data_IF_750767985292
#
_entry.id   IF_750767985292
#
_cell.length_a   1.000
_cell.length_b   1.000
_cell.length_c   1.000
_cell.angle_alpha   90.00
_cell.angle_beta   90.00
_cell.angle_gamma   90.00
#
_symmetry.space_group_name_H-M   'P 1'
#
loop_
_entity.id
_entity.type
_entity.pdbx_description
1 polymer ?
#
# COMPACT_ATOMS: atom_id res chain seq x y z
N UNK A 1 -22.44 -27.43 -3.51
CA UNK A 1 -21.73 -26.71 -2.46
C UNK A 1 -22.56 -24.94 -3.12
N UNK A 2 -23.85 -24.88 -2.02
CA UNK A 2 -24.38 -23.51 -2.32
C UNK A 2 -23.48 -22.84 -1.64
N UNK A 3 -23.54 -21.47 -2.75
CA UNK A 3 -22.51 -20.22 -1.95
C UNK A 3 -22.60 -19.17 -0.78
N UNK A 4 -21.83 -19.35 -0.17
CA UNK A 4 -21.84 -19.16 1.35
C UNK A 4 -22.50 -17.57 1.83
N UNK A 5 -22.91 -17.13 0.76
CA UNK A 5 -23.58 -15.74 0.60
C UNK A 5 -24.75 -16.00 -0.19
N UNK A 6 -26.47 -15.81 0.45
CA UNK A 6 -27.41 -15.57 -0.41
C UNK A 6 -27.60 -14.38 -1.14
N UNK A 7 -28.18 -14.45 -2.43
CA UNK A 7 -28.17 -13.47 -3.35
C UNK A 7 -29.05 -12.25 -2.42
N UNK A 8 -28.27 -11.14 -2.41
CA UNK A 8 -29.21 -10.06 -1.48
C UNK A 8 -29.82 -9.67 -2.79
N UNK A 9 -31.14 -8.98 -2.30
CA UNK A 9 -32.00 -7.97 -3.30
C UNK A 9 -31.15 -6.85 -3.76
N UNK A 10 -31.19 -6.40 -4.31
CA UNK A 10 -30.67 -5.00 -4.83
C UNK A 10 -30.54 -3.83 -3.73
N UNK A 11 -29.63 -3.88 -3.02
CA UNK A 11 -30.54 -2.62 -1.93
C UNK A 11 -30.43 -1.14 -2.81
N UNK A 12 -31.27 -0.56 -2.38
CA UNK A 12 -31.33 0.65 -2.98
C UNK A 12 -32.63 0.95 -3.79
N UNK A 13 -32.77 2.54 -4.11
CA UNK A 13 -33.62 3.09 -5.05
C UNK A 13 -32.63 3.36 -6.53
N UNK A 14 -33.53 3.43 -7.19
CA UNK A 14 -32.24 4.33 -8.38
C UNK A 14 -32.34 5.83 -8.56
N UNK A 15 -30.63 6.22 -8.78
CA UNK A 15 -30.93 7.81 -8.18
C UNK A 15 -31.64 8.41 -9.72
N UNK A 16 -32.27 9.38 -8.97
CA UNK A 16 -33.23 10.78 -9.91
C UNK A 16 -32.35 11.48 -10.38
N UNK A 17 -32.28 11.54 -11.46
CA UNK A 17 -31.49 12.20 -12.98
C UNK A 17 -31.05 14.08 -12.25
N UNK A 18 -31.43 14.26 -11.27
CA UNK A 18 -31.42 15.58 -10.72
C UNK A 18 -30.42 15.52 -9.52
N UNK A 19 -30.10 14.10 -9.34
CA UNK A 19 -29.15 13.45 -8.11
C UNK A 19 -27.66 13.17 -8.70
N UNK A 20 -26.83 12.95 -10.31
CA UNK A 20 -26.22 12.68 -10.97
C UNK A 20 -25.39 13.85 -10.89
N UNK A 21 -25.63 15.37 -11.37
CA UNK A 21 -25.05 16.59 -11.18
C UNK A 21 -24.56 16.72 -9.93
N UNK A 22 -24.50 16.24 -8.94
CA UNK A 22 -23.94 16.28 -7.59
C UNK A 22 -22.82 15.58 -7.98
N UNK A 23 -22.97 14.37 -8.12
CA UNK A 23 -21.68 13.31 -8.75
C UNK A 23 -20.83 13.43 -9.76
N UNK A 24 -21.07 14.69 -10.40
CA UNK A 24 -19.88 15.04 -10.73
C UNK A 24 -18.76 15.91 -9.93
N UNK A 25 -19.70 16.89 -9.48
CA UNK A 25 -18.52 17.24 -8.19
C UNK A 25 -18.25 16.65 -7.42
N UNK A 26 -19.00 15.74 -6.97
CA UNK A 26 -18.02 14.91 -6.17
C UNK A 26 -16.87 13.90 -6.65
N UNK A 27 -17.05 13.82 -7.68
CA UNK A 27 -16.43 13.29 -8.70
C UNK A 27 -14.89 13.73 -9.10
N UNK A 28 -15.11 14.82 -8.72
CA UNK A 28 -13.54 15.98 -9.05
C UNK A 28 -13.23 15.91 -7.46
N UNK A 29 -13.84 16.15 -6.59
CA UNK A 29 -13.41 16.15 -5.68
C UNK A 29 -12.29 14.77 -5.60
N UNK A 30 -13.13 13.60 -5.40
CA UNK A 30 -12.37 12.61 -5.05
C UNK A 30 -11.15 11.92 -5.95
N UNK A 31 -11.13 12.93 -7.29
CA UNK A 31 -9.91 12.76 -8.17
C UNK A 31 -8.60 13.90 -7.23
N UNK A 32 -9.14 15.01 -6.61
CA UNK A 32 -8.05 15.26 -5.92
C UNK A 32 -7.53 14.95 -5.42
N UNK A 33 -8.60 14.17 -4.14
CA UNK A 33 -8.06 13.38 -2.83
C UNK A 33 -7.24 12.45 -3.35
N UNK A 34 -7.84 11.43 -4.74
CA UNK A 34 -6.60 10.36 -4.89
C UNK A 34 -5.35 10.56 -5.33
N UNK A 35 -5.38 12.22 -6.47
CA UNK A 35 -3.84 12.86 -6.48
C UNK A 35 -3.34 13.00 -5.70
N UNK A 36 -3.83 13.27 -4.12
CA UNK A 36 -3.07 13.87 -3.11
C UNK A 36 -2.61 12.62 -2.65
N UNK A 37 -3.24 11.69 -2.62
CA UNK A 37 -3.00 10.35 -2.12
C UNK A 37 -1.54 9.91 -3.01
N UNK A 38 -1.91 9.81 -4.29
CA UNK A 38 -0.65 9.36 -5.03
C UNK A 38 0.99 10.26 -4.67
N UNK A 39 0.45 11.58 -4.53
CA UNK A 39 1.77 12.39 -4.11
C UNK A 39 2.42 12.01 -2.91
N UNK A 40 1.30 11.74 -2.10
CA UNK A 40 1.81 10.96 -0.53
C UNK A 40 2.61 9.88 -0.79
N UNK A 41 2.13 9.00 -1.54
CA UNK A 41 2.72 7.75 -1.97
C UNK A 41 3.58 7.61 -2.53
N UNK A 42 4.01 8.34 -3.47
CA UNK A 42 5.06 8.79 -4.06
C UNK A 42 6.47 9.46 -3.29
N UNK A 43 6.15 10.18 -2.71
CA UNK A 43 7.10 10.58 -1.42
C UNK A 43 7.41 10.08 -0.60
N UNK A 44 6.60 8.73 -0.06
CA UNK A 44 6.91 7.46 1.23
C UNK A 44 7.93 6.90 0.08
N UNK A 45 8.02 6.51 -1.05
CA UNK A 45 8.62 5.89 -1.69
C UNK A 45 10.38 6.60 -1.84
N UNK A 46 9.79 8.08 -1.80
CA UNK A 46 11.41 8.38 -1.92
C UNK A 46 12.28 8.53 -0.71
N UNK A 47 11.61 8.70 0.63
CA UNK A 47 12.36 9.13 2.09
C UNK A 47 13.42 7.71 1.74
N UNK A 48 14.43 8.48 2.84
CA UNK A 48 15.77 7.93 3.13
C UNK A 48 16.66 7.88 1.91
N UNK A 49 17.81 7.14 1.86
CA UNK A 49 19.02 7.02 0.90
C UNK A 49 18.43 6.76 -0.42
N UNK A 50 18.81 7.64 -1.62
CA UNK A 50 18.60 7.14 -3.09
C UNK A 50 18.93 5.91 -3.07
N UNK A 51 18.60 5.27 -3.82
CA UNK A 51 18.54 3.85 -4.63
C UNK A 51 19.85 3.18 -5.09
N UNK A 52 20.82 4.42 -5.65
CA UNK A 52 21.93 4.25 -6.26
C UNK A 52 23.13 4.33 -4.93
N UNK A 53 22.73 4.79 -4.01
CA UNK A 53 23.71 4.82 -2.93
C UNK A 53 23.62 3.38 -2.16
N UNK A 54 22.31 2.61 -2.26
CA UNK A 54 22.43 1.44 -1.57
C UNK A 54 22.99 0.27 -2.93
N UNK A 55 22.89 0.21 -4.11
CA UNK A 55 23.57 -0.77 -4.94
C UNK A 55 24.91 -0.16 -4.68
N UNK A 56 25.55 0.95 -4.90
CA UNK A 56 26.95 1.17 -5.11
C UNK A 56 27.46 0.48 -3.90
N UNK A 57 26.83 -0.25 -2.64
CA UNK A 57 27.04 -0.89 -1.43
C UNK A 57 27.48 -2.20 -1.87
N UNK A 58 27.04 -2.73 -3.23
CA UNK A 58 26.30 -4.14 -3.64
C UNK A 58 24.98 -4.62 -2.94
N UNK A 59 24.39 -4.06 -2.26
CA UNK A 59 22.62 -3.82 -2.00
C UNK A 59 21.43 -3.91 -2.59
N UNK A 60 20.27 -4.41 -2.49
CA UNK A 60 19.40 -4.07 -3.17
C UNK A 60 18.39 -3.20 -1.82
N UNK A 61 17.39 -2.81 -2.93
CA UNK A 61 16.56 -1.89 -1.69
C UNK A 61 15.49 -3.03 -1.65
N UNK A 62 14.31 -2.43 -1.01
CA UNK A 62 13.60 -3.96 -0.75
C UNK A 62 12.51 -3.78 -1.50
N UNK A 63 12.30 -2.80 -2.41
CA UNK A 63 11.36 -2.42 -3.75
C UNK A 63 12.44 -3.68 -4.54
N UNK A 64 13.40 -3.63 -5.28
CA UNK A 64 14.17 -4.28 -6.02
C UNK A 64 14.32 -5.87 -6.04
N UNK A 65 13.79 -6.11 -4.56
CA UNK A 65 13.74 -7.57 -3.51
C UNK A 65 12.72 -7.91 -4.08
N UNK A 66 11.70 -7.11 -3.88
CA UNK A 66 10.26 -7.56 -4.24
C UNK A 66 10.06 -7.77 -5.88
N UNK A 67 10.28 -7.29 -6.64
CA UNK A 67 11.02 -7.20 -8.43
C UNK A 67 11.24 -8.82 -8.48
N UNK A 68 11.71 -9.06 -7.30
CA UNK A 68 12.49 -10.56 -8.12
C UNK A 68 11.93 -11.79 -7.06
N UNK A 69 10.94 -11.52 -6.30
CA UNK A 69 10.21 -12.21 -5.38
C UNK A 69 8.99 -13.09 -5.56
N UNK A 70 8.68 -11.80 -6.43
CA UNK A 70 7.17 -11.63 -6.05
C UNK A 70 6.45 -11.87 -8.26
N UNK A 71 5.92 -12.28 -8.04
CA UNK A 71 5.32 -13.01 -9.54
C UNK A 71 5.05 -11.24 -10.37
N UNK A 72 5.37 -11.46 -11.52
CA UNK A 72 4.66 -10.32 -12.40
C UNK A 72 3.52 -10.02 -12.40
N UNK A 73 3.24 -8.46 -11.67
CA UNK A 73 1.85 -7.95 -11.75
C UNK A 73 0.81 -8.72 -10.63
N UNK A 74 1.33 -9.63 -9.51
CA UNK A 74 0.63 -9.38 -8.51
C UNK A 74 0.92 -8.39 -7.35
N UNK A 75 1.72 -8.04 -7.27
CA UNK A 75 2.03 -7.37 -6.13
C UNK A 75 1.08 -5.98 -5.94
N UNK A 76 0.15 -6.38 -4.76
CA UNK A 76 -0.87 -5.42 -4.15
C UNK A 76 -0.42 -4.67 -2.99
N UNK A 77 0.28 -3.28 -2.65
CA UNK A 77 0.88 -3.28 -1.52
C UNK A 77 -0.32 -2.77 -0.66
N UNK A 78 -0.41 -3.15 0.87
CA UNK A 78 -1.10 -2.90 2.00
C UNK A 78 -0.51 -1.27 2.26
N UNK A 79 -1.37 -0.64 3.34
CA UNK A 79 -1.62 0.77 3.27
C UNK A 79 -0.08 1.34 3.27
N UNK A 80 0.77 2.20 2.66
CA UNK A 80 2.34 2.41 2.24
C UNK A 80 2.06 4.02 3.18
N UNK A 81 0.88 4.50 3.74
CA UNK A 81 0.67 5.56 4.00
C UNK A 81 0.63 5.02 6.14
N UNK A 82 0.46 4.21 6.15
CA UNK A 82 0.10 3.96 7.55
C UNK A 82 1.43 4.34 8.51
N UNK A 83 1.45 5.24 8.94
CA UNK A 83 2.27 5.77 10.48
C UNK A 83 1.67 6.13 11.82
N UNK A 84 1.40 5.43 12.46
CA UNK A 84 0.31 5.66 13.42
C UNK A 84 0.87 6.56 14.92
N UNK A 85 2.47 6.44 14.60
CA UNK A 85 2.86 7.33 15.58
C UNK A 85 3.66 8.66 15.42
N UNK A 86 3.15 9.08 13.50
CA UNK A 86 3.76 9.93 13.16
C UNK A 86 5.03 10.59 14.12
N UNK A 87 5.89 9.14 13.30
CA UNK A 87 7.26 9.44 13.61
C UNK A 87 8.11 10.19 12.60
N UNK A 88 9.25 11.14 13.09
CA UNK A 88 10.45 11.95 12.82
C UNK A 88 10.33 11.19 11.24
N UNK A 89 11.09 9.93 10.92
CA UNK A 89 11.10 9.68 9.58
C UNK A 89 9.60 9.70 8.69
N UNK A 90 8.46 9.85 8.82
CA UNK A 90 7.27 9.88 8.11
C UNK A 90 7.15 8.71 7.45
N UNK A 91 7.45 7.84 8.04
CA UNK A 91 7.23 6.24 7.50
C UNK A 91 7.93 5.37 8.48
N UNK A 92 6.87 4.31 8.81
CA UNK A 92 7.67 2.96 9.49
C UNK A 92 8.67 2.39 8.75
N UNK A 93 8.80 2.48 7.70
CA UNK A 93 9.86 1.94 6.48
C UNK A 93 9.37 0.11 6.45
N UNK A 94 8.18 0.14 6.83
CA UNK A 94 7.55 -1.40 6.68
C UNK A 94 7.55 -1.13 5.18
N UNK A 95 7.44 -2.53 4.48
CA UNK A 95 6.88 -2.40 2.94
C UNK A 95 5.86 -3.71 2.99
N UNK A 96 4.75 -3.36 2.80
CA UNK A 96 4.00 -5.07 3.25
C UNK A 96 2.90 -4.86 2.32
N UNK A 97 2.59 -6.16 1.63
CA UNK A 97 1.34 -6.41 0.82
C UNK A 97 1.32 -7.87 0.29
N UNK A 98 0.17 -7.66 -0.64
CA UNK A 98 -0.10 -9.45 -1.36
C UNK A 98 0.78 -9.35 -2.14
N UNK A 99 1.09 -10.72 -2.74
CA UNK A 99 1.63 -10.82 -3.85
C UNK A 99 1.81 -12.52 -3.84
N UNK A 100 1.74 -13.26 -5.62
CA UNK A 100 1.99 -14.05 -5.25
C UNK A 100 3.85 -15.22 -5.47
N UNK A 101 3.83 -15.77 -5.28
CA UNK A 101 5.17 -16.25 -5.44
C UNK A 101 5.14 -17.87 -5.99
N UNK A 102 5.73 -17.92 -6.92
CA UNK A 102 5.73 -19.40 -7.94
C UNK A 102 4.03 -19.67 -7.87
N UNK A 103 2.93 -18.88 -8.60
CA UNK A 103 1.87 -18.78 -8.11
C UNK A 103 0.96 -19.20 -6.73
N UNK A 104 1.32 -18.93 -5.72
CA UNK A 104 1.27 -18.82 -4.32
C UNK A 104 0.79 -17.57 -4.00
N UNK A 105 -0.36 -17.22 -3.42
CA UNK A 105 -0.54 -16.07 -2.24
C UNK A 105 -0.14 -15.79 -1.18
N UNK A 106 0.88 -14.94 -0.68
CA UNK A 106 1.52 -14.80 0.29
C UNK A 106 1.93 -12.98 0.50
N UNK A 107 1.21 -13.29 2.00
CA UNK A 107 1.59 -11.96 2.73
C UNK A 107 3.72 -11.95 2.79
N UNK A 108 3.54 -10.73 2.35
CA UNK A 108 5.06 -10.00 2.27
C UNK A 108 5.39 -9.52 2.76
N UNK A 109 6.49 -8.91 3.80
CA UNK A 109 7.13 -7.89 4.41
C UNK A 109 8.43 -7.52 5.11
N UNK A 110 8.67 -6.42 4.33
CA UNK A 110 9.71 -6.17 4.08
C UNK A 110 10.16 -4.98 5.15
N UNK A 111 11.32 -4.82 5.10
CA UNK A 111 12.05 -3.44 6.02
C UNK A 111 12.61 -2.83 4.76
N UNK A 112 12.31 -1.22 4.62
CA UNK A 112 13.07 -0.42 3.46
C UNK A 112 14.80 -0.01 4.01
N UNK A 113 15.42 -0.65 3.53
CA UNK A 113 16.35 -0.43 3.90
C UNK A 113 17.34 1.24 3.74
N UNK A 114 16.13 1.63 2.95
CA UNK A 114 16.60 2.85 2.36
C UNK A 114 16.58 4.08 3.51
N UNK A 115 15.77 3.83 4.36
CA UNK A 115 15.14 4.36 5.78
C UNK A 115 15.64 4.03 6.82
N UNK A 116 16.85 4.38 7.75
CA UNK A 116 17.72 4.08 8.60
C UNK A 116 18.35 3.01 8.38
N UNK A 117 18.53 2.31 7.55
CA UNK A 117 19.29 0.85 6.66
C UNK A 117 18.51 -0.14 7.39
N UNK A 118 17.70 0.03 7.86
CA UNK A 118 16.16 -0.88 7.87
C UNK A 118 15.58 -1.30 9.60
N UNK A 119 16.12 -0.38 9.99
CA UNK A 119 16.05 -0.26 11.78
C UNK A 119 15.04 -0.18 12.51
N UNK A 120 14.89 -0.77 13.60
CA UNK A 120 13.26 -0.28 14.02
C UNK A 120 12.72 1.01 14.33
N UNK A 121 11.46 0.90 13.70
CA UNK A 121 11.05 2.88 13.96
C UNK A 121 9.96 2.41 15.20
N UNK A 122 9.07 3.49 15.34
CA UNK A 122 7.99 3.81 15.96
C UNK A 122 6.83 3.31 14.94
N UNK A 123 5.84 2.58 15.64
CA UNK A 123 4.68 2.33 14.24
C UNK A 123 4.76 1.07 13.59
N UNK A 124 6.35 0.76 13.60
CA UNK A 124 6.34 -0.64 12.85
C UNK A 124 5.54 -2.37 13.40
N UNK A 125 5.25 -2.82 14.39
CA UNK A 125 4.81 -3.46 15.88
C UNK A 125 3.40 -3.45 14.83
N UNK A 126 2.59 -1.88 14.99
CA UNK A 126 1.05 -2.02 14.25
C UNK A 126 1.27 -2.45 12.59
N UNK A 127 2.41 -1.79 12.30
CA UNK A 127 1.61 -2.27 10.77
C UNK A 127 2.06 -3.55 10.60
N UNK A 128 2.97 -4.35 11.09
CA UNK A 128 3.19 -5.69 10.92
C UNK A 128 2.09 -6.84 11.60
N UNK A 129 1.59 -6.04 12.31
CA UNK A 129 0.19 -6.87 12.91
C UNK A 129 -1.00 -6.25 11.83
N UNK A 130 -0.87 -5.50 11.38
CA UNK A 130 -2.14 -5.52 10.18
C UNK A 130 -1.92 -6.05 9.20
N UNK A 131 -0.40 -6.36 8.89
CA UNK A 131 -0.26 -6.97 7.35
C UNK A 131 -0.26 -9.04 8.14
N UNK A 132 -0.67 -9.36 9.49
CA UNK A 132 -0.37 -10.67 9.49
C UNK A 132 -1.59 -10.92 9.93
N UNK A 133 -2.61 -10.21 10.28
CA UNK A 133 -3.85 -10.19 9.86
C UNK A 133 -4.84 -10.71 9.27
N UNK A 134 -4.64 -10.23 8.03
CA UNK A 134 -4.70 -10.65 7.01
C UNK A 134 -5.21 -12.27 6.45
#
# INVERSE_FOLDING_TARGET
MKPYFDTMDPFGKALKPGRIKRAASSADALREVEAGIGEAVTAAHEVGFPTEKINKRGWMTVYQRLEYLVDAGTWCPLPTLYNPLENAEGTTNVVDGLGQIDGRWAVVIGFDNKVMAGAWLPGQSENIMRATDL
#
